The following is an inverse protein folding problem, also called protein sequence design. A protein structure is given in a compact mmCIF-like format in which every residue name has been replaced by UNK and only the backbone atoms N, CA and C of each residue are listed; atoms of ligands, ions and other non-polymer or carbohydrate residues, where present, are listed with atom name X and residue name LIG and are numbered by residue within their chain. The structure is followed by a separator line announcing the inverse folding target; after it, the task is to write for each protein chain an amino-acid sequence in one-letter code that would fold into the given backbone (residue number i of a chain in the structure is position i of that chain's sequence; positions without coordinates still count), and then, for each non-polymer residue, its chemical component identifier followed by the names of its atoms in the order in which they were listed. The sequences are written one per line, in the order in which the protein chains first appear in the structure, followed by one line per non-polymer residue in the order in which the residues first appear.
data_IF_251624842753
#
_entry.id   IF_251624842753
#
_cell.length_a   1.000
_cell.length_b   1.000
_cell.length_c   1.000
_cell.angle_alpha   90.00
_cell.angle_beta   90.00
_cell.angle_gamma   90.00
#
_symmetry.space_group_name_H-M   'P 1'
#
loop_
_entity.id
_entity.type
_entity.pdbx_description
1 polymer ?
#
# COMPACT_ATOMS: atom_id res chain seq x y z
N UNK A 1 -12.29 0.40 -18.50
CA UNK A 1 -12.50 -0.73 -17.34
C UNK A 1 -13.35 0.02 -16.43
N UNK A 2 -13.16 -0.81 -15.84
CA UNK A 2 -13.62 0.34 -14.55
C UNK A 2 -12.71 0.37 -13.62
N UNK A 3 -12.87 1.55 -12.87
CA UNK A 3 -11.93 1.79 -11.51
C UNK A 3 -11.93 1.25 -10.35
N UNK A 4 -11.68 0.42 -9.09
CA UNK A 4 -11.97 0.01 -7.74
C UNK A 4 -10.93 0.57 -7.38
N UNK A 5 -11.59 0.46 -5.82
CA UNK A 5 -10.39 1.37 -4.56
C UNK A 5 -10.57 0.09 -3.20
N UNK A 6 -9.38 0.08 -3.20
CA UNK A 6 -9.25 -1.22 -2.22
C UNK A 6 -8.07 -0.65 -0.81
N UNK A 7 -8.46 -0.98 0.48
CA UNK A 7 -7.66 0.02 1.72
C UNK A 7 -7.04 -1.11 1.73
N UNK A 8 -5.34 -0.61 2.01
CA UNK A 8 -4.36 -1.79 2.97
C UNK A 8 -3.61 -1.02 3.50
N UNK A 9 -3.06 -2.15 4.95
CA UNK A 9 -2.00 -1.66 5.80
C UNK A 9 -0.98 -2.07 5.14
N UNK A 10 0.33 -1.08 4.97
CA UNK A 10 1.88 -1.83 4.51
C UNK A 10 2.60 -1.26 5.78
N UNK A 11 2.95 -2.70 6.10
CA UNK A 11 4.19 -2.59 7.38
C UNK A 11 5.58 -2.85 6.95
N UNK A 12 6.23 -1.72 7.00
CA UNK A 12 7.69 -2.05 7.06
C UNK A 12 8.44 -2.45 8.07
N UNK A 13 8.94 -3.89 8.11
CA UNK A 13 9.19 -4.42 9.31
C UNK A 13 10.66 -3.75 10.27
N UNK A 14 11.86 -3.07 9.27
CA UNK A 14 13.12 -2.70 9.91
C UNK A 14 13.53 -1.32 8.91
N UNK A 15 14.46 -1.09 9.12
CA UNK A 15 15.44 -0.16 9.03
C UNK A 15 15.78 -0.25 7.15
N UNK A 16 16.29 -1.40 6.73
CA UNK A 16 16.20 -2.04 5.41
C UNK A 16 15.23 -1.62 4.21
N UNK A 17 13.89 -1.47 4.98
CA UNK A 17 13.05 -1.36 4.27
C UNK A 17 11.83 -0.09 4.60
N UNK A 18 12.44 0.55 5.24
CA UNK A 18 11.80 1.87 5.62
C UNK A 18 13.02 2.70 5.15
N UNK A 19 14.58 2.75 4.54
CA UNK A 19 15.55 3.57 3.95
C UNK A 19 15.35 3.04 2.55
N UNK A 20 14.25 2.19 2.09
CA UNK A 20 14.46 2.31 0.64
C UNK A 20 13.11 2.71 0.28
N UNK A 21 13.21 3.39 -1.09
CA UNK A 21 12.14 4.05 -1.82
C UNK A 21 10.62 3.58 -2.53
N UNK A 22 10.45 2.59 -1.77
CA UNK A 22 10.10 1.51 -2.62
C UNK A 22 8.53 2.25 -2.71
N UNK A 23 7.72 2.98 -1.90
CA UNK A 23 6.54 3.56 -2.25
C UNK A 23 6.62 4.26 -3.57
N UNK A 24 7.43 5.28 -4.28
CA UNK A 24 8.04 6.00 -5.12
C UNK A 24 8.39 4.86 -6.32
N UNK A 25 9.33 3.94 -6.42
CA UNK A 25 9.24 2.56 -6.90
C UNK A 25 7.83 1.99 -7.61
N UNK A 26 7.15 2.19 -6.75
CA UNK A 26 5.52 1.26 -6.55
C UNK A 26 4.90 2.77 -8.02
N UNK A 27 5.00 3.68 -7.37
CA UNK A 27 4.05 4.28 -7.98
C UNK A 27 4.50 4.76 -9.47
N UNK A 28 6.14 4.81 -9.59
CA UNK A 28 6.93 4.76 -11.03
C UNK A 28 6.41 3.94 -11.87
N UNK A 29 6.66 2.49 -11.70
CA UNK A 29 6.39 0.91 -12.01
C UNK A 29 4.51 1.01 -12.53
N UNK A 30 3.44 1.49 -11.33
CA UNK A 30 2.38 1.23 -11.91
C UNK A 30 1.62 2.70 -12.14
N UNK A 31 1.87 3.48 -12.85
CA UNK A 31 1.44 5.00 -12.74
C UNK A 31 0.44 5.16 -12.57
N UNK A 32 -0.71 4.10 -13.21
CA UNK A 32 -2.37 4.39 -12.94
C UNK A 32 -3.02 3.84 -12.16
N UNK A 33 -2.44 3.48 -10.58
CA UNK A 33 -2.84 3.31 -9.22
C UNK A 33 -2.31 4.38 -8.84
N UNK A 34 -3.17 5.15 -8.38
CA UNK A 34 -3.36 6.27 -7.73
C UNK A 34 -2.88 5.50 -5.86
N UNK A 35 -2.36 5.87 -5.39
CA UNK A 35 -1.65 5.69 -3.68
C UNK A 35 -2.06 6.98 -2.90
N UNK A 36 -3.14 7.07 -2.26
CA UNK A 36 -3.89 7.76 -1.39
C UNK A 36 -3.51 7.59 -0.14
N UNK A 37 -2.12 8.14 0.54
CA UNK A 37 -2.04 8.04 1.95
C UNK A 37 -3.03 8.41 2.99
N UNK A 38 -3.29 7.48 3.73
CA UNK A 38 -4.52 8.10 4.67
C UNK A 38 -3.64 8.02 6.24
N UNK A 39 -3.20 7.29 6.34
CA UNK A 39 -2.17 7.75 7.76
C UNK A 39 -0.43 6.93 7.37
N UNK A 40 0.64 7.15 7.96
CA UNK A 40 1.65 6.95 7.97
C UNK A 40 2.13 7.22 9.02
N UNK A 41 3.44 6.44 10.16
CA UNK A 41 3.62 6.68 10.93
C UNK A 41 5.29 5.90 10.64
N UNK A 42 6.27 6.25 11.12
CA UNK A 42 7.60 5.83 11.16
C UNK A 42 8.38 6.00 12.46
N UNK A 43 9.13 4.71 13.23
CA UNK A 43 9.13 4.97 14.80
C UNK A 43 10.09 3.86 14.73
N UNK A 44 10.97 3.72 15.16
CA UNK A 44 12.23 2.89 15.65
C UNK A 44 12.28 2.13 14.52
N UNK A 45 12.64 2.65 12.78
CA UNK A 45 13.10 2.15 12.38
C UNK A 45 11.96 1.02 11.35
N UNK A 46 10.56 0.84 12.27
CA UNK A 46 9.49 0.33 11.85
C UNK A 46 8.09 1.36 11.32
N UNK A 47 7.89 0.98 10.27
CA UNK A 47 7.30 1.53 9.13
C UNK A 47 5.81 1.18 9.31
N UNK A 48 4.71 2.14 9.29
CA UNK A 48 3.57 1.56 9.10
C UNK A 48 2.31 2.71 8.52
N UNK A 49 1.31 2.21 7.11
CA UNK A 49 0.89 2.77 6.75
C UNK A 49 -0.83 2.52 6.03
N UNK A 50 -1.35 3.12 6.49
CA UNK A 50 -2.80 2.77 5.93
C UNK A 50 -2.68 3.52 4.55
N UNK A 51 -3.29 2.60 3.44
CA UNK A 51 -3.61 3.66 2.02
C UNK A 51 -4.77 2.96 1.44
N UNK A 52 -5.36 4.03 0.79
CA UNK A 52 -6.45 3.62 -0.40
C UNK A 52 -5.81 3.62 -2.06
N UNK A 53 -5.62 2.37 -2.32
CA UNK A 53 -5.36 2.21 -3.81
C UNK A 53 -6.53 2.54 -4.87
N UNK A 54 -6.22 3.11 -5.74
CA UNK A 54 -7.47 3.21 -7.03
C UNK A 54 -6.80 3.00 -8.28
N UNK A 55 -7.42 2.25 -9.23
CA UNK A 55 -6.74 2.04 -10.03
C UNK A 55 -7.93 0.62 -11.14
N UNK A 56 -6.95 0.24 -11.80
CA UNK A 56 -7.78 -0.94 -12.36
C UNK A 56 -7.22 -2.20 -11.13
N UNK A 57 -8.60 -3.56 -11.31
CA UNK A 57 -7.95 -4.09 -10.22
C UNK A 57 -6.92 -5.48 -10.51
N UNK A 58 -6.26 -5.64 -11.99
CA UNK A 58 -5.10 -6.16 -11.94
C UNK A 58 -3.71 -5.13 -11.85
N UNK A 59 -3.84 -4.00 -12.23
CA UNK A 59 -2.91 -3.10 -11.75
C UNK A 59 -2.54 -2.77 -10.31
N UNK A 60 -3.75 -2.61 -9.12
CA UNK A 60 -3.86 -2.66 -8.03
C UNK A 60 -3.42 -4.00 -7.50
N UNK A 61 -3.51 -5.31 -7.65
CA UNK A 61 -3.03 -6.47 -7.40
C UNK A 61 -1.61 -6.61 -7.68
N UNK A 62 -1.31 -6.36 -8.72
CA UNK A 62 0.01 -6.04 -9.28
C UNK A 62 0.90 -5.53 -8.86
N UNK A 63 0.21 -4.22 -7.94
CA UNK A 63 0.97 -3.33 -6.83
C UNK A 63 1.64 -3.78 -5.94
N UNK A 64 0.17 -4.22 -5.13
CA UNK A 64 0.37 -4.88 -4.29
C UNK A 64 1.86 -6.52 -4.17
N UNK A 65 1.67 -7.18 -4.65
CA UNK A 65 2.69 -8.15 -5.24
C UNK A 65 3.79 -7.28 -5.22
N UNK A 66 4.36 -6.67 -6.34
CA UNK A 66 5.36 -5.85 -6.27
C UNK A 66 5.78 -5.00 -4.52
N UNK A 67 4.67 -4.79 -3.88
CA UNK A 67 5.18 -4.21 -2.40
C UNK A 67 5.70 -5.81 -1.58
N UNK A 68 4.94 -6.44 -1.60
CA UNK A 68 5.38 -8.15 -1.19
C UNK A 68 6.35 -8.04 -1.10
N UNK A 69 7.19 -8.39 -2.40
CA UNK A 69 8.24 -8.48 -2.77
C UNK A 69 9.26 -7.69 -2.66
N UNK A 70 9.15 -7.11 -1.84
CA UNK A 70 10.06 -6.05 -1.09
C UNK A 70 9.87 -6.35 0.62
N UNK A 71 10.00 -7.27 0.70
CA UNK A 71 9.31 -7.65 2.14
C UNK A 71 8.46 -6.87 2.95
N UNK A 72 7.88 -6.17 2.65
CA UNK A 72 6.69 -5.13 3.00
C UNK A 72 5.67 -6.21 3.12
N UNK A 73 5.23 -5.97 4.77
CA UNK A 73 3.47 -6.88 5.11
C UNK A 73 2.73 -6.27 4.20
N UNK A 74 1.69 -6.57 3.76
CA UNK A 74 0.65 -6.18 3.02
C UNK A 74 -0.89 -6.62 3.76
N UNK A 75 -1.54 -6.11 4.20
CA UNK A 75 -2.93 -6.52 4.92
C UNK A 75 -4.09 -5.55 4.28
N UNK A 76 -5.24 -6.15 3.95
CA UNK A 76 -6.18 -5.47 3.56
C UNK A 76 -6.71 -4.85 4.74
N UNK A 77 -7.60 -3.67 4.64
CA UNK A 77 -8.38 -3.10 5.78
C UNK A 77 -9.69 -4.00 5.65
N UNK A 78 -10.27 -4.57 6.01
CA UNK A 78 -11.67 -5.21 6.24
C UNK A 78 -12.89 -3.86 6.23
N UNK A 79 -13.40 -3.64 5.60
CA UNK A 79 -14.41 -2.66 6.04
C UNK A 79 -15.15 -3.05 7.18
N UNK A 80 -15.06 -2.07 8.48
CA UNK A 80 -16.31 -2.86 9.49
C UNK A 80 -17.18 -1.90 9.15
N UNK A 81 -18.28 -2.77 8.62
CA UNK A 81 -19.61 -2.02 8.21
C UNK A 81 -20.22 -1.49 9.22
N UNK A 82 -20.16 -0.41 9.80
CA UNK A 82 -20.58 0.42 10.55
C UNK A 82 -22.04 0.75 10.02
N UNK A 83 -22.88 -0.05 9.74
CA UNK A 83 -24.05 0.30 9.57
C UNK A 83 -24.55 0.50 10.98
N UNK A 84 -25.30 1.80 11.38
CA UNK A 84 -26.14 2.39 12.06
C UNK A 84 -25.48 3.09 13.65
#
# INVERSE_FOLDING_TARGET
MSKTSRRYWLTFPGSTEVEQPIIWQMSRKFPDVAFDIRQASVKDAIGIMAVLLSGEEKEIESAIEFVRSKGITVEPIEKSVVEG
#
